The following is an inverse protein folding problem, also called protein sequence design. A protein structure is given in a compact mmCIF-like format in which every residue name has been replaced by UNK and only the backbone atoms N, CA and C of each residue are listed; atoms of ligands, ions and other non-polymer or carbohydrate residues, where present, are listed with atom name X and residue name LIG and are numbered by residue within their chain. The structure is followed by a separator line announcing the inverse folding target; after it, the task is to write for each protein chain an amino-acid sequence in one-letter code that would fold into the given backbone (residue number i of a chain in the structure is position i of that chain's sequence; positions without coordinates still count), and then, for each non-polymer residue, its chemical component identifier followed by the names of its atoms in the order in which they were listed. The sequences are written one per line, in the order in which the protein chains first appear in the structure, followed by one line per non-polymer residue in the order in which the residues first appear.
data_IF_535423502747
#
_entry.id   IF_535423502747
#
_cell.length_a   1.000
_cell.length_b   1.000
_cell.length_c   1.000
_cell.angle_alpha   90.00
_cell.angle_beta   90.00
_cell.angle_gamma   90.00
#
_symmetry.space_group_name_H-M   'P 1'
#
loop_
_entity.id
_entity.type
_entity.pdbx_description
1 polymer ?
#
# COMPACT_ATOMS: atom_id res chain seq x y z
N UNK A 1 -17.66 1.70 0.32
CA UNK A 1 -16.81 2.84 0.64
C UNK A 1 -15.13 2.79 1.66
N UNK A 2 -15.34 1.75 1.76
CA UNK A 2 -13.70 1.32 2.29
C UNK A 2 -12.94 1.21 1.60
N UNK A 3 -13.86 0.09 0.66
CA UNK A 3 -11.76 0.36 -0.40
C UNK A 3 -11.74 1.16 -1.65
N UNK A 4 -12.92 2.15 -1.65
CA UNK A 4 -12.40 3.26 -2.16
C UNK A 4 -11.54 4.36 -1.47
N UNK A 5 -11.44 4.18 -0.26
CA UNK A 5 -10.31 4.86 1.18
C UNK A 5 -9.43 4.07 0.37
N UNK A 6 -9.48 2.89 0.59
CA UNK A 6 -8.35 1.91 0.25
C UNK A 6 -7.07 1.91 -0.73
N UNK A 7 -7.83 2.03 -2.15
CA UNK A 7 -7.72 2.98 -3.37
C UNK A 7 -6.80 4.38 -3.19
N UNK A 8 -7.77 5.07 -2.56
CA UNK A 8 -7.49 6.50 -2.52
C UNK A 8 -6.00 6.74 -1.86
N UNK A 9 -5.91 6.00 -0.62
CA UNK A 9 -4.94 5.74 0.02
C UNK A 9 -3.69 5.29 -0.82
N UNK A 10 -3.83 4.26 -1.31
CA UNK A 10 -3.18 3.53 -1.90
C UNK A 10 -2.38 4.46 -3.41
N UNK A 11 -3.46 5.47 -4.02
CA UNK A 11 -2.64 6.17 -5.11
C UNK A 11 -1.53 7.52 -4.87
N UNK A 12 -2.56 7.72 -3.21
CA UNK A 12 -1.63 9.27 -2.19
C UNK A 12 -0.30 8.29 -2.62
N UNK A 13 0.25 7.45 -1.84
CA UNK A 13 1.58 6.79 -1.61
C UNK A 13 1.97 6.64 -2.06
N UNK A 14 1.44 5.80 -3.67
CA UNK A 14 2.27 5.84 -4.71
C UNK A 14 2.37 6.73 -5.33
N UNK A 15 2.26 7.47 -5.58
CA UNK A 15 1.91 9.15 -6.06
C UNK A 15 3.70 9.61 -5.63
N UNK A 16 3.39 9.65 -3.97
CA UNK A 16 4.59 9.98 -2.86
C UNK A 16 5.81 9.59 -3.33
N UNK A 17 5.74 8.15 -3.23
CA UNK A 17 6.89 7.46 -4.59
C UNK A 17 7.72 7.78 -5.47
N UNK A 18 6.66 8.67 -6.17
CA UNK A 18 6.97 9.18 -7.36
C UNK A 18 7.87 10.51 -6.99
N UNK A 19 7.26 11.38 -6.37
CA UNK A 19 7.77 12.48 -6.09
C UNK A 19 9.25 12.42 -4.72
N UNK A 20 9.55 11.51 -4.49
CA UNK A 20 11.21 11.16 -4.04
C UNK A 20 11.79 11.10 -5.69
N UNK A 21 11.32 9.75 -5.78
CA UNK A 21 12.26 9.16 -7.44
C UNK A 21 12.39 10.56 -8.71
N UNK A 22 11.52 10.75 -9.11
CA UNK A 22 11.64 11.94 -9.64
C UNK A 22 12.85 13.25 -9.38
N UNK A 23 12.49 13.89 -8.50
CA UNK A 23 12.94 15.25 -8.11
C UNK A 23 14.57 14.75 -7.33
N UNK A 24 15.29 13.37 -6.94
CA UNK A 24 16.11 13.28 -6.04
C UNK A 24 17.85 13.94 -6.70
N UNK A 25 17.92 13.78 -8.02
CA UNK A 25 18.93 15.07 -8.64
C UNK A 25 18.87 16.34 -7.98
N UNK A 26 17.65 16.97 -7.71
CA UNK A 26 17.56 18.26 -7.40
C UNK A 26 17.66 18.32 -5.85
N UNK A 27 17.16 17.68 -4.99
CA UNK A 27 16.90 17.30 -3.21
C UNK A 27 18.51 16.86 -3.25
N UNK A 28 19.62 16.07 -3.71
CA UNK A 28 20.44 15.63 -3.97
C UNK A 28 21.45 17.11 -4.18
N UNK A 29 21.32 17.87 -5.01
CA UNK A 29 21.85 19.25 -5.62
C UNK A 29 21.74 20.13 -4.11
N UNK A 30 20.58 20.15 -3.31
CA UNK A 30 20.51 21.13 -2.25
C UNK A 30 21.26 20.78 -1.20
N UNK A 31 21.79 20.02 -0.83
CA UNK A 31 23.15 19.65 0.06
C UNK A 31 24.21 20.32 -0.04
N UNK A 32 24.70 20.75 -1.35
CA UNK A 32 26.18 21.22 -1.17
C UNK A 32 27.04 20.50 -1.58
N UNK A 33 28.26 20.75 -0.96
CA UNK A 33 29.40 20.23 -0.94
C UNK A 33 29.15 19.28 -0.19
N UNK A 34 29.06 17.57 -0.53
CA UNK A 34 29.31 16.95 0.74
C UNK A 34 29.86 15.68 -0.20
N UNK A 35 31.15 14.61 1.05
CA UNK A 35 31.83 13.40 0.37
C UNK A 35 31.05 12.83 -0.79
N UNK A 36 31.69 12.11 -1.92
CA UNK A 36 31.22 10.97 -2.81
C UNK A 36 29.79 10.05 -2.16
N UNK A 37 30.84 9.44 -1.08
CA UNK A 37 30.22 8.10 -0.40
C UNK A 37 28.63 8.97 0.74
N UNK A 38 29.07 9.84 1.04
CA UNK A 38 27.55 10.64 1.68
C UNK A 38 26.33 11.03 0.58
N UNK A 39 27.18 11.51 -0.68
CA UNK A 39 26.43 11.33 -1.87
C UNK A 39 25.60 9.92 -2.16
N UNK A 40 26.41 8.92 -2.07
CA UNK A 40 25.75 8.14 -2.26
C UNK A 40 24.67 7.17 -1.22
N UNK A 41 25.01 7.45 -0.83
CA UNK A 41 24.37 6.96 0.89
C UNK A 41 22.99 7.73 0.57
N UNK A 42 23.29 8.61 0.72
CA UNK A 42 21.74 9.98 0.52
C UNK A 42 21.07 9.27 -0.32
N UNK A 43 21.28 8.84 -2.18
CA UNK A 43 20.68 8.33 -3.26
C UNK A 43 20.18 7.47 -2.97
N UNK A 44 20.60 6.64 -2.38
CA UNK A 44 20.34 5.07 -2.11
C UNK A 44 19.20 4.87 -0.43
N UNK A 45 19.50 5.60 0.28
CA UNK A 45 18.54 5.31 0.96
C UNK A 45 17.27 6.52 0.99
N UNK A 46 17.00 7.04 0.16
CA UNK A 46 16.22 8.15 -0.50
C UNK A 46 15.01 7.69 -1.49
N UNK A 47 15.93 6.75 -2.48
CA UNK A 47 15.49 5.51 -3.26
C UNK A 47 15.00 4.26 -2.65
N UNK A 48 15.37 3.86 -1.59
CA UNK A 48 14.72 2.88 -0.77
C UNK A 48 13.41 2.78 0.13
N UNK A 49 13.47 4.40 0.52
CA UNK A 49 11.97 5.07 0.83
C UNK A 49 11.35 4.99 -0.45
N UNK A 50 11.52 5.57 -1.61
CA UNK A 50 10.75 5.56 -2.71
C UNK A 50 10.18 4.07 -2.86
N UNK A 51 11.18 2.94 -3.04
CA UNK A 51 10.47 1.47 -3.55
C UNK A 51 9.51 0.89 -1.94
N UNK A 52 10.02 1.40 -0.95
CA UNK A 52 8.95 1.25 0.46
C UNK A 52 7.46 1.38 0.47
N UNK A 53 7.31 2.84 -0.38
CA UNK A 53 6.07 3.45 -0.59
C UNK A 53 5.06 2.77 -1.54
N UNK A 54 6.09 2.46 -2.70
CA UNK A 54 5.33 1.42 -3.92
C UNK A 54 5.34 0.06 -3.19
N UNK A 55 5.85 -0.49 -2.99
CA UNK A 55 5.54 -1.53 -2.02
C UNK A 55 4.58 -1.78 -1.49
N UNK A 56 4.16 -0.83 -0.12
CA UNK A 56 2.96 -0.47 0.70
C UNK A 56 1.78 -0.58 -0.50
N UNK A 57 2.39 0.77 -1.90
CA UNK A 57 0.66 0.84 -2.49
C UNK A 57 -0.23 -0.21 -3.19
N UNK A 58 0.96 -1.20 -3.71
CA UNK A 58 1.07 -2.65 -4.16
C UNK A 58 0.38 -3.38 -3.17
N UNK A 59 1.10 -3.58 -2.15
CA UNK A 59 0.12 -4.42 -1.13
C UNK A 59 -1.16 -4.08 -0.75
N UNK A 60 -1.23 -2.73 -0.65
CA UNK A 60 -2.68 -1.97 -0.08
C UNK A 60 -3.83 -2.36 -1.86
N UNK A 61 -3.38 -2.05 -2.71
CA UNK A 61 -4.14 -2.68 -3.96
C UNK A 61 -4.13 -3.91 -3.94
N UNK A 62 -3.30 -5.16 -3.74
CA UNK A 62 -3.55 -6.72 -3.88
C UNK A 62 -4.48 -6.41 -2.99
N UNK A 63 -4.28 -6.50 -1.23
CA UNK A 63 -5.00 -6.78 -0.31
C UNK A 63 -6.41 -6.37 -0.03
N UNK A 64 -6.85 -5.42 -0.95
CA UNK A 64 -8.30 -4.82 -1.29
C UNK A 64 -8.92 -5.30 -2.43
N UNK A 65 -8.03 -5.85 -3.71
CA UNK A 65 -8.54 -6.51 -4.44
C UNK A 65 -8.99 -7.80 -4.49
N UNK A 66 -8.08 -8.45 -3.42
CA UNK A 66 -8.26 -10.11 -2.94
C UNK A 66 -9.14 -9.93 -1.83
N UNK A 67 -9.60 -8.98 -0.61
CA UNK A 67 -10.35 -9.11 0.08
C UNK A 67 -12.13 -9.23 0.13
N UNK A 68 -12.56 -8.78 -0.94
CA UNK A 68 -13.84 -9.03 -1.26
C UNK A 68 -14.29 -11.00 -1.60
N UNK A 69 -13.03 -11.39 -2.29
CA UNK A 69 -13.06 -12.60 -2.59
C UNK A 69 -13.71 -13.56 -1.09
N UNK A 70 -12.71 -13.21 -0.35
CA UNK A 70 -12.69 -13.87 1.25
C UNK A 70 -13.75 -13.51 2.13
N UNK A 71 -14.04 -12.20 1.99
CA UNK A 71 -15.71 -11.96 3.03
C UNK A 71 -16.62 -12.85 2.07
N UNK A 72 -16.56 -12.93 0.77
CA UNK A 72 -17.87 -13.41 0.41
C UNK A 72 -17.96 -15.05 0.60
N UNK A 73 -16.69 -15.74 0.51
CA UNK A 73 -16.25 -17.31 0.43
C UNK A 73 -16.60 -17.52 2.43
N UNK A 74 -16.22 -16.59 2.98
CA UNK A 74 -17.02 -16.77 4.83
C UNK A 74 -18.15 -16.87 4.66
N UNK A 75 -19.12 -17.19 3.69
CA UNK A 75 -20.87 -17.36 3.85
C UNK A 75 -21.20 -18.70 3.91
N UNK A 76 -21.03 -19.44 4.67
CA UNK A 76 -21.99 -20.61 5.06
C UNK A 76 -22.32 -20.18 6.70
N UNK A 77 -21.89 -19.87 7.67
CA UNK A 77 -22.35 -19.60 9.03
C UNK A 77 -23.56 -18.64 9.20
N UNK A 78 -24.05 -18.12 8.34
CA UNK A 78 -25.62 -17.10 8.06
C UNK A 78 -26.29 -18.10 7.99
N UNK A 79 -26.11 -19.17 6.85
CA UNK A 79 -26.88 -20.49 6.63
C UNK A 79 -27.33 -21.31 7.82
N UNK A 80 -26.25 -21.77 8.34
CA UNK A 80 -26.96 -23.12 9.79
C UNK A 80 -27.45 -22.30 10.43
N UNK A 81 -27.07 -20.59 11.19
CA UNK A 81 -28.32 -20.28 12.07
C UNK A 81 -29.85 -19.86 12.06
N UNK A 82 -30.44 -19.56 10.47
CA UNK A 82 -31.21 -19.98 9.56
C UNK A 82 -32.00 -21.53 10.02
N UNK A 83 -31.25 -22.46 9.70
CA UNK A 83 -31.79 -24.30 9.17
C UNK A 83 -31.85 -24.54 11.09
N UNK A 84 -30.74 -23.98 12.07
CA UNK A 84 -31.09 -24.30 13.40
C UNK A 84 -32.79 -23.75 14.11
N UNK A 85 -32.84 -22.61 13.84
CA UNK A 85 -34.37 -22.32 14.16
C UNK A 85 -35.27 -22.92 12.87
N UNK A 86 -35.43 -23.20 11.82
CA UNK A 86 -36.61 -24.09 11.61
C UNK A 86 -36.66 -25.24 11.57
N UNK A 87 -36.09 -26.13 12.26
CA UNK A 87 -35.91 -27.46 12.93
C UNK A 87 -36.56 -28.06 13.99
N UNK A 88 -36.88 -26.68 14.75
CA UNK A 88 -37.35 -26.91 16.18
C UNK A 88 -38.52 -26.72 15.98
N UNK A 89 -39.26 -26.40 15.65
CA UNK A 89 -40.77 -26.68 15.38
C UNK A 89 -41.20 -28.25 14.59
#
# INVERSE_FOLDING_TARGET
MAEVLAYIGAGLVGLWGVSHAIPTRAVVAGFGEISADNRRVLVQEWLAEAVTMWSFAALIITVTAVGDGTATAAGPTASLRRRCSSSLC
#
